data_IF_411735436985
#
_entry.id   IF_411735436985
#
_cell.length_a   1.000
_cell.length_b   1.000
_cell.length_c   1.000
_cell.angle_alpha   90.00
_cell.angle_beta   90.00
_cell.angle_gamma   90.00
#
_symmetry.space_group_name_H-M   'P 1'
#
loop_
_entity.id
_entity.type
_entity.pdbx_description
1 polymer ?
#
# COMPACT_ATOMS: atom_id res chain seq x y z
N UNK A 1 35.42 -31.08 -17.29
CA UNK A 1 35.34 -29.91 -16.81
C UNK A 1 35.49 -29.26 -17.99
N UNK A 2 34.05 -27.97 -18.04
CA UNK A 2 32.84 -27.67 -17.18
C UNK A 2 32.04 -27.43 -17.72
N UNK A 3 30.63 -27.94 -17.04
CA UNK A 3 29.86 -27.41 -17.59
C UNK A 3 28.79 -26.00 -17.14
N UNK A 4 29.05 -24.79 -17.81
CA UNK A 4 28.19 -24.10 -17.36
C UNK A 4 26.63 -23.70 -16.59
N UNK A 5 26.62 -23.40 -15.80
CA UNK A 5 25.37 -23.60 -14.93
C UNK A 5 24.36 -22.19 -15.36
N UNK A 6 23.64 -22.52 -16.00
CA UNK A 6 22.54 -21.68 -16.44
C UNK A 6 21.98 -20.99 -15.52
N UNK A 7 21.91 -19.63 -15.51
CA UNK A 7 20.94 -19.29 -14.40
C UNK A 7 19.57 -19.06 -15.05
N UNK A 8 18.70 -19.63 -14.04
CA UNK A 8 17.30 -19.48 -13.80
C UNK A 8 16.88 -18.31 -13.75
N UNK A 9 15.91 -17.36 -14.60
CA UNK A 9 15.23 -16.15 -14.54
C UNK A 9 14.26 -16.53 -12.87
N UNK A 10 14.47 -15.02 -12.44
CA UNK A 10 13.79 -14.49 -11.00
C UNK A 10 12.28 -14.32 -12.00
N UNK A 11 11.11 -15.17 -11.08
CA UNK A 11 9.65 -14.74 -11.49
C UNK A 11 9.02 -13.51 -11.54
N UNK A 12 8.65 -13.06 -12.45
CA UNK A 12 8.17 -11.82 -12.39
C UNK A 12 6.71 -11.78 -11.45
N UNK A 13 5.90 -12.68 -11.04
CA UNK A 13 4.55 -13.08 -11.01
C UNK A 13 3.75 -12.39 -9.28
N UNK A 14 4.76 -12.02 -8.74
CA UNK A 14 3.89 -12.04 -7.67
C UNK A 14 4.12 -10.48 -6.68
N UNK A 15 3.75 -8.96 -7.36
CA UNK A 15 3.02 -7.80 -7.38
C UNK A 15 2.09 -7.55 -6.47
N UNK A 16 1.43 -8.34 -6.41
CA UNK A 16 0.39 -8.57 -4.69
C UNK A 16 0.42 -9.11 -3.99
N UNK A 17 1.28 -9.54 -2.47
CA UNK A 17 1.58 -10.06 -1.69
C UNK A 17 0.54 -9.93 -0.60
N UNK A 18 -0.47 -11.08 -0.66
CA UNK A 18 -1.04 -11.65 1.09
C UNK A 18 -0.25 -10.93 2.10
N UNK A 19 -1.07 -10.20 3.17
CA UNK A 19 -0.12 -10.04 4.78
C UNK A 19 0.56 -10.80 5.07
N UNK A 20 0.35 -12.41 4.56
CA UNK A 20 1.13 -13.38 5.52
C UNK A 20 2.33 -13.70 4.70
N UNK A 21 2.84 -13.17 3.29
CA UNK A 21 3.89 -13.16 2.64
C UNK A 21 4.61 -12.17 2.67
N UNK A 22 3.82 -10.85 3.61
CA UNK A 22 4.93 -10.21 3.78
C UNK A 22 6.00 -10.24 4.21
N UNK A 23 5.99 -10.78 5.13
CA UNK A 23 6.51 -10.98 6.41
C UNK A 23 8.40 -11.50 6.64
N UNK A 24 8.38 -12.87 5.54
CA UNK A 24 9.59 -13.05 5.06
C UNK A 24 10.51 -11.84 4.21
N UNK A 25 10.14 -11.23 3.86
CA UNK A 25 10.93 -10.05 3.20
C UNK A 25 11.11 -9.13 4.06
N UNK A 26 9.81 -8.37 4.96
CA UNK A 26 9.88 -7.51 5.95
C UNK A 26 11.30 -7.76 6.93
N UNK A 27 11.71 -9.27 6.91
CA UNK A 27 12.52 -9.69 7.47
C UNK A 27 14.28 -9.21 6.94
N UNK A 28 14.12 -9.69 5.83
CA UNK A 28 15.00 -8.89 5.01
C UNK A 28 15.59 -7.68 5.00
N UNK A 29 14.30 -6.71 4.71
CA UNK A 29 14.35 -4.89 4.99
C UNK A 29 15.20 -4.91 6.64
N UNK A 30 14.50 -5.58 7.54
CA UNK A 30 14.70 -5.22 8.80
C UNK A 30 16.36 -6.09 9.12
N UNK A 31 16.46 -7.28 8.64
CA UNK A 31 18.18 -7.52 8.49
C UNK A 31 19.17 -6.54 7.86
N UNK A 32 18.94 -5.99 6.68
CA UNK A 32 19.48 -4.68 5.89
C UNK A 32 19.55 -3.92 6.63
N UNK A 33 18.57 -3.19 7.72
CA UNK A 33 18.52 -2.23 8.32
C UNK A 33 19.87 -2.31 9.71
N UNK A 34 19.71 -3.18 10.51
CA UNK A 34 20.40 -3.55 11.07
C UNK A 34 21.97 -3.57 10.85
N UNK A 35 22.42 -4.00 9.41
CA UNK A 35 23.97 -3.99 9.50
C UNK A 35 24.35 -2.78 9.16
N UNK A 36 24.60 -1.44 9.94
CA UNK A 36 25.85 -0.16 9.71
C UNK A 36 26.76 -0.79 9.69
N UNK A 37 27.30 -0.03 8.71
CA UNK A 37 29.10 0.19 8.49
C UNK A 37 29.62 -1.17 8.34
N UNK A 38 30.42 -0.96 7.23
CA UNK A 38 31.61 -1.36 6.65
C UNK A 38 31.79 -1.50 5.25
N UNK A 39 32.72 -0.91 4.40
CA UNK A 39 33.32 -0.86 3.30
C UNK A 39 33.13 -2.72 1.97
N UNK A 40 32.03 -2.06 1.31
CA UNK A 40 32.17 -3.03 -0.03
C UNK A 40 30.90 -4.01 -0.04
N UNK A 41 29.99 -3.49 -0.40
CA UNK A 41 29.02 -4.07 -1.95
C UNK A 41 27.84 -3.47 -2.02
N UNK A 42 28.32 -3.03 -3.27
CA UNK A 42 26.76 -1.53 -4.02
C UNK A 42 25.91 -2.69 -4.49
N UNK A 43 25.55 -3.39 -3.61
CA UNK A 43 24.34 -4.06 -3.99
C UNK A 43 23.17 -3.43 -2.93
N UNK A 44 22.17 -2.56 -3.89
CA UNK A 44 20.79 -1.93 -3.28
C UNK A 44 20.32 -1.94 -1.87
N UNK A 45 21.09 -1.52 -1.50
CA UNK A 45 20.39 -1.29 0.19
C UNK A 45 18.89 -0.24 0.48
N UNK A 46 18.10 -1.32 0.92
CA UNK A 46 16.81 -0.31 1.30
C UNK A 46 16.84 0.28 2.55
N UNK A 47 16.44 1.72 2.08
CA UNK A 47 16.91 2.01 3.76
C UNK A 47 16.10 2.44 4.34
N UNK A 48 14.86 2.82 4.31
CA UNK A 48 13.63 3.02 4.43
C UNK A 48 11.83 2.81 3.75
N UNK A 49 11.06 2.19 4.71
CA UNK A 49 9.72 1.71 3.81
C UNK A 49 8.65 3.16 3.91
N UNK A 50 8.97 2.97 2.50
CA UNK A 50 7.15 4.54 2.17
C UNK A 50 6.20 3.92 1.80
N UNK A 51 5.13 3.95 2.86
CA UNK A 51 3.57 3.39 2.42
C UNK A 51 3.01 4.59 1.90
N UNK A 52 2.41 3.99 1.11
CA UNK A 52 1.22 4.97 0.07
C UNK A 52 -0.11 4.44 0.04
N UNK A 53 -0.87 5.12 0.67
CA UNK A 53 -2.59 4.78 0.60
C UNK A 53 -3.27 5.15 -0.78
N UNK A 54 -3.32 4.02 -1.38
CA UNK A 54 -4.03 4.32 -2.91
C UNK A 54 -5.53 3.94 -2.65
N UNK A 55 -6.10 4.38 -3.50
CA UNK A 55 -7.68 4.32 -3.52
C UNK A 55 -8.14 4.61 -5.09
N UNK A 56 -9.36 4.00 -5.52
CA UNK A 56 -9.65 3.71 -6.98
C UNK A 56 -10.31 5.19 -7.05
N UNK A 57 -9.45 6.56 -7.53
CA UNK A 57 -9.86 7.87 -7.64
C UNK A 57 -8.55 8.51 -8.19
N UNK A 58 -8.48 9.33 -9.17
CA UNK A 58 -8.00 10.26 -9.48
C UNK A 58 -7.34 10.87 -9.04
N UNK A 59 -7.41 11.38 -7.83
CA UNK A 59 -6.45 12.08 -6.56
C UNK A 59 -5.43 10.89 -6.00
N UNK A 60 -5.59 9.75 -5.81
CA UNK A 60 -4.68 8.58 -5.28
C UNK A 60 -3.32 8.59 -6.68
N UNK A 61 -3.97 8.65 -8.11
CA UNK A 61 -2.91 8.90 -8.93
C UNK A 61 -1.97 10.27 -8.76
N UNK A 62 -2.45 11.78 -8.29
CA UNK A 62 -1.67 12.42 -8.58
C UNK A 62 -1.32 12.53 -6.85
N UNK A 63 -1.49 11.77 -6.00
CA UNK A 63 -0.79 11.68 -4.71
C UNK A 63 0.50 10.58 -5.60
N UNK A 64 0.08 9.69 -5.96
CA UNK A 64 1.69 8.95 -6.29
C UNK A 64 2.35 9.58 -7.16
N UNK A 65 1.99 9.93 -8.13
CA UNK A 65 2.92 10.84 -9.28
C UNK A 65 3.75 11.72 -8.19
N UNK A 66 2.75 12.53 -7.28
CA UNK A 66 3.58 13.64 -6.52
C UNK A 66 4.84 13.13 -5.91
N UNK A 67 4.45 11.90 -5.16
CA UNK A 67 5.22 11.17 -4.31
C UNK A 67 6.36 10.55 -4.80
N UNK A 68 6.12 9.71 -6.31
CA UNK A 68 7.23 9.32 -7.02
C UNK A 68 8.17 10.40 -7.54
N UNK A 69 8.21 11.85 -7.37
CA UNK A 69 8.62 13.01 -8.76
C UNK A 69 9.43 13.52 -6.88
N UNK A 70 8.95 13.87 -5.99
CA UNK A 70 9.41 14.61 -5.16
C UNK A 70 9.48 14.14 -3.77
N UNK A 71 9.42 12.90 -3.25
CA UNK A 71 9.68 12.45 -2.28
C UNK A 71 10.58 11.27 -2.32
N UNK A 72 10.10 10.06 -2.89
CA UNK A 72 10.52 8.70 -3.02
C UNK A 72 11.98 9.33 -3.81
N UNK A 73 12.84 8.12 -3.12
CA UNK A 73 14.35 7.91 -3.60
C UNK A 73 14.12 6.07 -4.16
N UNK A 74 14.34 6.73 -5.68
CA UNK A 74 14.28 5.20 -6.24
C UNK A 74 15.00 4.58 -5.91
N UNK A 75 16.43 4.83 -5.55
CA UNK A 75 17.52 3.98 -5.42
C UNK A 75 17.47 3.00 -3.79
N UNK A 76 16.58 3.80 -3.04
CA UNK A 76 16.66 3.30 -1.62
C UNK A 76 15.78 2.84 -0.76
N UNK A 77 14.51 3.77 -1.37
CA UNK A 77 12.83 3.52 -0.68
C UNK A 77 12.43 2.47 -1.15
N UNK A 78 11.52 1.49 0.10
CA UNK A 78 11.12 0.24 -0.53
C UNK A 78 9.42 1.38 -0.06
N UNK A 79 8.93 1.35 -1.80
CA UNK A 79 7.34 1.61 -2.13
C UNK A 79 6.48 0.66 -1.60
N UNK A 80 5.52 0.95 -0.44
CA UNK A 80 4.62 -0.07 -0.04
C UNK A 80 2.61 0.71 -0.13
N UNK A 81 2.36 -0.07 -1.66
CA UNK A 81 0.82 0.22 -1.80
C UNK A 81 -0.04 -0.42 -0.98
N UNK A 82 -0.31 0.45 -0.23
CA UNK A 82 -1.52 -0.32 0.77
C UNK A 82 -3.19 0.31 0.55
N UNK A 83 -4.07 -0.69 -0.23
CA UNK A 83 -5.32 -0.49 -0.16
C UNK A 83 -6.72 -0.85 0.90
N UNK A 84 -6.70 0.12 1.18
CA UNK A 84 -8.42 -0.71 2.62
C UNK A 84 -9.54 -1.07 1.36
N UNK A 85 -9.88 -1.94 1.40
CA UNK A 85 -11.30 -2.49 1.55
C UNK A 85 -12.22 -2.34 2.31
N UNK A 86 -13.32 -2.12 2.05
CA UNK A 86 -14.73 -2.16 3.30
C UNK A 86 -14.81 -3.92 2.81
N UNK A 87 -14.85 -4.38 4.53
CA UNK A 87 -15.25 -5.56 4.85
C UNK A 87 -17.13 -5.85 4.71
N UNK A 88 -17.43 -6.69 3.99
CA UNK A 88 -18.78 -7.55 3.99
C UNK A 88 -18.90 -7.93 5.11
N UNK A 89 -19.86 -6.88 6.41
CA UNK A 89 -19.75 -7.30 7.43
C UNK A 89 -21.65 -7.65 7.13
N UNK A 90 -21.73 -9.10 7.06
CA UNK A 90 -23.56 -9.39 7.55
C UNK A 90 -23.60 -9.23 9.07
N UNK A 91 -23.31 -8.43 9.14
CA UNK A 91 -24.00 -7.94 10.48
C UNK A 91 -25.32 -8.35 10.80
N UNK A 92 -25.88 -9.23 11.43
CA UNK A 92 -27.36 -9.18 11.85
C UNK A 92 -28.05 -10.36 11.56
N UNK A 93 -27.09 -11.60 10.21
CA UNK A 93 -28.28 -12.45 10.38
C UNK A 93 -27.56 -14.15 9.98
N UNK A 94 -26.16 -14.18 11.25
CA UNK A 94 -24.89 -14.90 10.99
C UNK A 94 -25.91 -16.10 11.26
N UNK A 95 -27.43 -16.91 11.32
CA UNK A 95 -27.97 -17.30 11.28
C UNK A 95 -28.27 -18.17 9.94
N UNK A 96 -29.17 -16.68 9.83
CA UNK A 96 -30.02 -17.26 8.44
C UNK A 96 -29.26 -16.65 7.43
N UNK A 97 -28.68 -15.74 7.53
CA UNK A 97 -27.71 -15.78 6.23
C UNK A 97 -26.71 -16.48 5.41
N UNK A 98 -26.19 -17.35 6.79
CA UNK A 98 -25.25 -18.31 6.17
C UNK A 98 -25.78 -19.51 5.74
N UNK A 99 -27.35 -19.40 5.34
CA UNK A 99 -28.28 -20.42 4.32
C UNK A 99 -27.71 -20.10 3.52
N UNK A 100 -28.05 -18.72 2.96
CA UNK A 100 -27.92 -17.71 1.38
C UNK A 100 -26.43 -17.53 1.03
N UNK A 101 -25.89 -17.75 1.89
CA UNK A 101 -24.18 -17.16 1.44
C UNK A 101 -23.41 -18.39 1.60
N UNK A 102 -24.06 -19.16 0.31
CA UNK A 102 -23.24 -20.29 -0.31
C UNK A 102 -22.97 -19.31 -1.72
N UNK A 103 -23.35 -18.09 -1.82
CA UNK A 103 -22.61 -17.32 -2.66
C UNK A 103 -21.61 -16.42 -2.24
N UNK A 104 -19.92 -16.93 -2.25
CA UNK A 104 -18.97 -16.33 -2.24
C UNK A 104 -18.46 -14.81 -2.97
N UNK A 105 -19.73 -14.24 -3.78
CA UNK A 105 -19.57 -13.34 -4.26
C UNK A 105 -18.96 -12.19 -4.10
N UNK A 106 -19.63 -11.51 -2.87
CA UNK A 106 -19.31 -9.91 -2.70
C UNK A 106 -18.00 -9.92 -2.20
N UNK A 107 -17.90 -10.57 -1.28
CA UNK A 107 -16.50 -10.27 -0.71
C UNK A 107 -15.14 -10.97 -1.66
N UNK A 108 -15.30 -11.45 -2.78
CA UNK A 108 -14.67 -11.99 -3.76
C UNK A 108 -14.57 -10.61 -4.98
N UNK A 109 -15.42 -10.20 -5.02
CA UNK A 109 -15.64 -8.48 -5.80
C UNK A 109 -14.65 -7.93 -5.74
N UNK A 110 -14.55 -7.15 -4.27
CA UNK A 110 -13.92 -6.20 -3.21
C UNK A 110 -12.54 -6.41 -3.64
N UNK A 111 -12.05 -8.01 -3.08
CA UNK A 111 -11.01 -8.68 -3.04
C UNK A 111 -10.15 -8.56 -4.40
N UNK A 112 -11.05 -8.72 -5.36
CA UNK A 112 -10.27 -8.76 -6.89
C UNK A 112 -10.32 -7.45 -7.25
N UNK A 113 -11.25 -6.35 -7.02
CA UNK A 113 -11.19 -4.83 -7.49
C UNK A 113 -9.98 -4.25 -6.48
N UNK A 114 -9.35 -4.58 -5.31
CA UNK A 114 -8.40 -4.44 -4.96
C UNK A 114 -7.04 -5.04 -5.35
N UNK A 115 -6.92 -6.17 -5.79
CA UNK A 115 -5.92 -6.87 -6.30
C UNK A 115 -5.75 -6.04 -7.57
N UNK A 116 -6.84 -5.70 -8.45
CA UNK A 116 -6.54 -5.19 -9.78
C UNK A 116 -5.57 -3.86 -9.96
N UNK A 117 -6.51 -2.97 -8.91
CA UNK A 117 -5.91 -1.45 -8.69
C UNK A 117 -4.33 -1.45 -8.46
N UNK A 118 -3.93 -2.57 -7.39
CA UNK A 118 -2.76 -2.92 -7.20
C UNK A 118 -1.77 -3.41 -7.55
N UNK A 119 -2.52 -4.10 -8.37
CA UNK A 119 -1.52 -5.08 -9.82
C UNK A 119 -1.12 -4.08 -10.66
N UNK A 120 -2.10 -2.96 -11.11
CA UNK A 120 -2.14 -1.93 -12.38
C UNK A 120 -0.61 -0.89 -11.75
N UNK A 121 -0.62 -0.73 -10.14
CA UNK A 121 0.13 0.67 -9.99
C UNK A 121 1.07 -0.58 -9.83
N UNK A 122 1.74 -1.67 -9.05
CA UNK A 122 2.62 -2.20 -8.78
C UNK A 122 3.67 -2.58 -9.92
N UNK A 123 2.78 -2.97 -10.79
CA UNK A 123 3.62 -3.38 -12.32
C UNK A 123 3.78 -2.18 -12.96
N UNK A 124 3.19 -1.08 -12.81
CA UNK A 124 3.72 0.38 -13.98
C UNK A 124 4.69 0.32 -12.83
N UNK A 125 4.82 0.82 -11.71
CA UNK A 125 6.51 1.47 -10.68
C UNK A 125 7.41 0.43 -11.07
N UNK A 126 7.12 -0.87 -11.05
CA UNK A 126 8.31 -2.00 -11.49
C UNK A 126 8.97 -1.67 -12.70
N UNK A 127 7.74 -1.29 -13.78
CA UNK A 127 8.66 -1.06 -14.84
C UNK A 127 9.58 0.19 -15.48
N UNK A 128 9.04 1.17 -14.29
CA UNK A 128 9.97 1.98 -14.27
C UNK A 128 11.04 2.07 -13.22
N UNK A 129 11.07 0.78 -12.61
CA UNK A 129 12.53 0.58 -12.14
C UNK A 129 12.32 0.92 -10.36
N UNK A 130 11.45 1.04 -9.72
CA UNK A 130 10.73 1.31 -8.44
C UNK A 130 10.34 0.06 -7.74
N UNK A 131 11.31 -0.21 -6.18
CA UNK A 131 11.50 -1.34 -5.66
C UNK A 131 9.72 -1.13 -5.09
N UNK A 132 8.77 -1.91 -5.51
CA UNK A 132 7.73 -1.94 -4.97
C UNK A 132 6.82 -3.30 -4.39
N UNK A 133 5.77 -3.09 -3.24
CA UNK A 133 5.17 -4.13 -3.07
C UNK A 133 3.65 -3.45 -3.00
N UNK A 134 2.61 -4.01 -2.67
CA UNK A 134 1.30 -3.50 -2.75
C UNK A 134 1.06 -4.78 -1.95
N UNK A 135 -0.16 -4.36 -1.05
CA UNK A 135 -1.09 -5.15 0.50
C UNK A 135 -2.67 -4.39 -0.43
N UNK A 136 -3.65 -5.35 -0.02
CA UNK A 136 -4.81 -5.66 0.21
C UNK A 136 -5.24 -5.52 1.74
N UNK A 137 -6.24 -4.68 2.38
CA UNK A 137 -6.27 -5.01 3.82
C UNK A 137 -8.04 -5.43 3.88
N UNK A 138 -8.77 -5.91 4.22
CA UNK A 138 -9.70 -5.56 5.08
C UNK A 138 -9.99 -4.75 6.08
N UNK A 139 -11.35 -3.87 6.01
CA UNK A 139 -12.00 -3.47 7.42
C UNK A 139 -11.83 -1.96 7.42
N UNK A 140 -12.02 -1.29 8.77
CA UNK A 140 -12.34 0.35 9.02
C UNK A 140 -10.96 0.71 8.00
N UNK A 141 -10.53 2.37 7.37
CA UNK A 141 -9.52 2.67 6.16
C UNK A 141 -8.59 3.01 7.60
N UNK A 142 -9.01 3.55 8.35
CA UNK A 142 -8.03 4.45 9.32
C UNK A 142 -7.75 3.75 10.19
N UNK A 143 -8.09 2.88 11.06
CA UNK A 143 -7.53 2.02 11.64
C UNK A 143 -6.80 0.84 11.13
N UNK A 144 -6.98 0.12 9.79
CA UNK A 144 -6.33 -1.17 9.29
C UNK A 144 -5.08 -0.31 8.37
N UNK A 145 -5.08 0.49 8.14
CA UNK A 145 -3.76 1.91 7.59
C UNK A 145 -2.98 1.89 8.42
N UNK A 146 -3.21 2.24 10.01
CA UNK A 146 -2.29 2.16 11.36
C UNK A 146 -1.40 1.33 11.75
N UNK A 147 -2.60 -0.19 11.54
CA UNK A 147 -2.50 -1.52 11.98
C UNK A 147 -1.33 -2.02 10.88
N UNK A 148 -1.93 -1.16 9.53
CA UNK A 148 -0.63 -2.31 8.38
C UNK A 148 0.53 -1.36 8.63
N UNK A 149 0.82 -0.39 9.05
CA UNK A 149 2.08 0.61 8.99
C UNK A 149 2.92 -0.09 10.10
N UNK A 150 2.32 -0.31 11.20
CA UNK A 150 3.10 -1.26 12.26
C UNK A 150 3.54 -2.48 11.75
N UNK A 151 2.97 -3.26 11.28
CA UNK A 151 3.32 -4.46 11.02
C UNK A 151 4.30 -4.42 9.97
N UNK A 152 4.11 -3.39 8.89
CA UNK A 152 5.24 -3.42 7.98
C UNK A 152 6.42 -2.62 8.43
N UNK A 153 6.67 -2.30 9.52
CA UNK A 153 7.56 -1.40 9.74
C UNK A 153 7.59 -0.13 9.13
N UNK A 154 6.91 0.95 8.60
CA UNK A 154 6.67 1.63 7.58
C UNK A 154 7.50 3.02 8.46
N UNK A 155 8.58 3.13 7.98
CA UNK A 155 8.71 4.65 8.41
C UNK A 155 8.04 5.92 8.23
N UNK A 156 7.61 6.09 6.39
CA UNK A 156 6.63 7.03 6.20
C UNK A 156 5.35 6.78 5.53
N UNK A 157 3.98 7.10 5.95
CA UNK A 157 3.03 7.55 5.33
C UNK A 157 2.92 8.30 4.50
N UNK A 158 2.49 8.29 3.21
CA UNK A 158 2.40 9.52 1.78
C UNK A 158 0.66 8.42 2.09
N UNK A 159 -0.26 9.96 2.27
CA UNK A 159 -1.89 9.53 1.88
C UNK A 159 -2.30 11.34 1.30
N UNK A 160 -3.57 10.85 0.66
CA UNK A 160 -4.21 12.19 -0.06
C UNK A 160 -4.90 13.36 1.06
N UNK A 161 -4.95 14.18 0.87
CA UNK A 161 -5.96 15.57 1.67
C UNK A 161 -7.27 15.41 1.08
N UNK A 162 -7.85 13.85 0.93
CA UNK A 162 -9.16 13.48 0.81
C UNK A 162 -10.17 13.84 1.86
N UNK A 163 -11.21 14.84 1.48
CA UNK A 163 -12.47 15.13 2.06
C UNK A 163 -13.47 15.76 1.34
N UNK A 164 -14.51 15.51 1.75
CA UNK A 164 -15.71 16.11 0.90
C UNK A 164 -16.07 17.53 1.07
N UNK A 165 -15.73 18.23 -0.05
CA UNK A 165 -16.77 18.87 -0.56
C UNK A 165 -17.81 20.03 -0.12
N UNK A 166 -17.52 21.34 -0.31
CA UNK A 166 -18.20 22.41 0.80
C UNK A 166 -18.05 23.09 2.04
N UNK A 167 -17.87 21.83 2.77
CA UNK A 167 -17.55 22.70 3.69
C UNK A 167 -16.27 23.09 4.55
N UNK A 168 -15.94 24.43 4.09
CA UNK A 168 -14.55 25.13 4.57
C UNK A 168 -14.13 25.65 5.81
N UNK A 169 -14.20 24.40 6.34
CA UNK A 169 -13.75 24.16 7.88
C UNK A 169 -12.70 22.64 7.77
N UNK A 170 -13.24 21.77 7.34
CA UNK A 170 -12.43 20.15 7.52
C UNK A 170 -11.32 20.41 6.07
N UNK A 171 -10.01 20.37 6.40
CA UNK A 171 -8.88 20.48 5.92
C UNK A 171 -8.24 19.21 5.71
N UNK A 172 -9.02 18.30 6.71
CA UNK A 172 -8.71 16.75 6.05
C UNK A 172 -9.85 15.71 6.02
N UNK A 173 -10.04 14.63 5.50
CA UNK A 173 -10.96 13.62 5.42
C UNK A 173 -10.46 12.80 6.43
N UNK A 174 -11.83 11.70 7.10
CA UNK A 174 -11.92 11.65 8.54
C UNK A 174 -10.37 10.11 8.13
N UNK A 175 -9.97 9.42 7.33
CA UNK A 175 -9.01 8.29 7.07
C UNK A 175 -7.59 9.39 7.38
N UNK A 176 -7.60 10.34 6.85
CA UNK A 176 -6.24 11.58 6.88
C UNK A 176 -6.12 11.77 8.23
N UNK A 177 -7.12 12.17 8.56
CA UNK A 177 -7.16 12.55 10.04
C UNK A 177 -6.99 11.52 11.10
N UNK A 178 -7.70 10.91 11.30
CA UNK A 178 -7.35 9.22 12.14
C UNK A 178 -5.99 9.01 11.94
N UNK A 179 -5.05 9.26 10.82
CA UNK A 179 -3.58 8.50 10.60
C UNK A 179 -2.80 9.77 11.30
N UNK A 180 -3.18 10.91 11.07
CA UNK A 180 -2.09 11.89 11.43
C UNK A 180 -2.15 11.77 13.27
N UNK A 181 -3.22 11.59 13.72
CA UNK A 181 -3.12 11.16 15.29
C UNK A 181 -2.49 9.80 15.33
N UNK A 182 -2.73 9.10 14.96
CA UNK A 182 -2.59 7.97 15.59
C UNK A 182 -1.26 6.39 15.07
N UNK A 183 -0.86 7.19 13.67
CA UNK A 183 0.33 6.78 12.97
C UNK A 183 1.53 6.86 13.70
N UNK A 184 1.93 5.79 13.97
CA UNK A 184 3.38 5.88 14.87
C UNK A 184 4.92 6.19 13.51
N UNK A 185 4.43 6.27 12.65
CA UNK A 185 5.84 6.37 11.76
C UNK A 185 5.12 8.17 10.94
N UNK A 186 6.01 8.99 10.45
CA UNK A 186 5.62 10.10 9.57
C UNK A 186 4.40 9.92 8.74
N UNK A 187 3.92 11.40 9.02
CA UNK A 187 2.68 11.40 8.01
C UNK A 187 3.43 12.14 7.19
N UNK A 188 2.81 12.03 5.23
CA UNK A 188 3.29 13.14 4.60
C UNK A 188 1.48 13.43 4.11
N UNK A 189 0.95 14.14 4.19
CA UNK A 189 -0.10 14.63 3.58
C UNK A 189 0.02 15.59 2.26
N UNK A 190 -0.51 15.08 1.32
CA UNK A 190 -0.24 15.50 -0.74
C UNK A 190 -1.56 16.23 -0.75
N UNK A 191 -1.41 17.44 -1.03
CA UNK A 191 -2.59 18.46 -1.20
C UNK A 191 -3.06 18.48 -3.13
N UNK A 192 -4.07 17.99 -3.37
CA UNK A 192 -4.30 17.05 -4.87
C UNK A 192 -5.12 18.50 -5.54
N UNK A 193 -4.89 18.74 -6.52
CA UNK A 193 -5.46 20.48 -6.96
C UNK A 193 -7.04 19.95 -7.30
N UNK A 194 -7.22 19.19 -7.54
CA UNK A 194 -8.92 18.49 -8.39
C UNK A 194 -9.79 17.83 -6.70
N UNK A 195 -9.78 18.87 -6.12
CA UNK A 195 -10.47 18.96 -4.60
C UNK A 195 -12.04 18.93 -4.76
N UNK A 196 -12.36 19.43 -6.29
CA UNK A 196 -14.25 19.70 -6.95
C UNK A 196 -14.55 18.49 -7.86
N UNK A 197 -14.98 17.63 -7.43
CA UNK A 197 -16.51 17.19 -8.53
C UNK A 197 -16.19 15.61 -8.33
N UNK A 198 -15.21 15.33 -8.10
CA UNK A 198 -15.17 13.45 -7.97
C UNK A 198 -15.47 12.69 -6.92
N UNK A 199 -16.43 12.25 -6.68
CA UNK A 199 -16.65 11.39 -5.19
C UNK A 199 -15.43 10.02 -5.64
N UNK A 200 -14.83 10.23 -4.43
CA UNK A 200 -13.69 9.18 -4.14
C UNK A 200 -14.75 8.31 -3.61
N UNK A 201 -15.22 6.67 -3.91
CA UNK A 201 -16.14 5.95 -2.86
C UNK A 201 -15.33 5.17 -1.86
#
# INVERSE_FOLDING_TARGET
MSTSIEKTPTNHSDAVVTSENFDLKKQEHIAMKAQGGGPQDDSQHTSRIVAIAVVACQSSNEVLEWSLKNFIRKETDLVVLIHVRKESVTSGVKGLAAAYIADGSVDDVHRKDSHSLLKSYGNRLEKEGYHVKAVSVAGDPGYKLCEQLVKIGADELIIGASGMSKLKRAIFGSVTQYCVEHAKCGVLVVKTRHQHGHNCP
#
